data_IF_096798147281
#
_entry.id   IF_096798147281
#
_cell.length_a   1.000
_cell.length_b   1.000
_cell.length_c   1.000
_cell.angle_alpha   90.00
_cell.angle_beta   90.00
_cell.angle_gamma   90.00
#
_symmetry.space_group_name_H-M   'P 1'
#
loop_
_entity.id
_entity.type
_entity.pdbx_description
1 polymer ?
#
# COMPACT_ATOMS: atom_id res chain seq x y z
N UNK A 1 -14.92 13.48 -10.91
CA UNK A 1 -13.93 12.89 -11.44
C UNK A 1 -13.52 12.13 -10.50
N UNK A 2 -13.32 10.88 -10.22
CA UNK A 2 -12.40 10.18 -9.42
C UNK A 2 -11.01 9.99 -10.05
N UNK A 3 -10.05 10.12 -9.68
CA UNK A 3 -8.74 10.10 -9.42
C UNK A 3 -8.28 8.92 -10.43
N UNK A 4 -7.66 9.11 -11.38
CA UNK A 4 -6.93 7.69 -11.89
C UNK A 4 -5.57 7.34 -11.36
N UNK A 5 -5.63 5.76 -11.26
CA UNK A 5 -5.16 5.32 -10.42
C UNK A 5 -2.79 5.63 -11.35
N UNK A 6 -2.49 5.93 -10.60
CA UNK A 6 -1.33 6.41 -12.20
C UNK A 6 -0.57 4.86 -11.90
N UNK A 7 -0.37 4.47 -13.36
CA UNK A 7 0.07 3.54 -13.47
C UNK A 7 2.04 3.50 -13.92
N UNK A 8 2.99 2.67 -13.34
CA UNK A 8 4.51 2.66 -13.19
C UNK A 8 4.89 2.96 -14.61
N UNK A 9 5.69 3.06 -15.04
CA UNK A 9 6.14 3.56 -16.12
C UNK A 9 7.64 3.40 -16.33
N UNK A 10 8.29 3.31 -14.97
CA UNK A 10 9.60 2.88 -15.08
C UNK A 10 10.53 4.47 -14.06
N UNK A 11 9.25 5.50 -13.88
CA UNK A 11 9.93 6.57 -13.17
C UNK A 11 9.09 6.91 -12.07
N UNK A 12 10.23 5.95 -10.78
CA UNK A 12 9.76 5.77 -9.45
C UNK A 12 9.15 7.41 -8.80
N UNK A 13 10.31 8.08 -9.22
CA UNK A 13 10.19 9.55 -8.13
C UNK A 13 8.65 10.25 -8.69
N UNK A 14 8.46 10.12 -9.84
CA UNK A 14 7.42 10.66 -10.65
C UNK A 14 5.85 9.72 -9.96
N UNK A 15 5.81 8.82 -10.54
CA UNK A 15 4.79 7.45 -9.73
C UNK A 15 4.89 7.72 -8.34
N UNK A 16 5.73 7.95 -7.64
CA UNK A 16 5.65 7.44 -5.95
C UNK A 16 5.05 9.18 -5.56
N UNK A 17 5.31 10.15 -6.08
CA UNK A 17 4.57 11.18 -5.50
C UNK A 17 3.01 11.27 -6.09
N UNK A 18 2.78 10.97 -7.35
CA UNK A 18 1.16 10.94 -7.23
C UNK A 18 0.83 9.86 -6.87
N UNK A 19 1.13 8.56 -6.68
CA UNK A 19 0.58 7.51 -5.76
C UNK A 19 0.19 7.46 -4.27
N UNK A 20 1.33 8.64 -3.96
CA UNK A 20 1.30 8.97 -2.08
C UNK A 20 0.04 9.54 -2.35
N UNK A 21 0.02 10.87 -3.30
CA UNK A 21 -1.36 11.56 -2.98
C UNK A 21 -2.20 11.31 -3.14
N UNK A 22 -2.54 9.91 -4.25
CA UNK A 22 -3.74 9.43 -4.30
C UNK A 22 -4.26 8.30 -2.99
N UNK A 23 -3.19 7.87 -2.51
CA UNK A 23 -3.07 6.71 -1.17
C UNK A 23 -3.57 7.98 0.35
N UNK A 24 -2.87 9.39 0.04
CA UNK A 24 -3.47 10.12 0.49
C UNK A 24 -4.84 10.57 1.29
N UNK A 25 -5.06 11.03 -0.15
CA UNK A 25 -6.73 11.41 0.11
C UNK A 25 -7.45 10.13 0.02
N UNK A 26 -7.05 9.37 0.26
CA UNK A 26 -7.97 7.81 0.66
C UNK A 26 -7.59 7.38 1.90
N UNK A 27 -6.61 8.38 2.62
CA UNK A 27 -6.29 7.92 4.09
C UNK A 27 -5.50 6.81 4.37
N UNK A 28 -5.14 6.21 3.44
CA UNK A 28 -4.30 5.06 3.67
C UNK A 28 -2.66 4.74 3.75
N UNK A 29 -2.04 5.64 3.45
CA UNK A 29 -1.37 6.42 3.67
C UNK A 29 -0.48 5.75 4.71
N UNK A 30 -0.96 5.74 6.00
CA UNK A 30 -0.18 5.52 7.46
C UNK A 30 -0.41 4.13 7.39
N UNK A 31 -1.00 3.22 6.52
CA UNK A 31 -0.88 1.75 6.08
C UNK A 31 0.53 1.85 5.36
N UNK A 32 1.52 2.41 4.96
CA UNK A 32 2.66 2.34 4.15
C UNK A 32 3.88 2.98 5.41
N UNK A 33 3.26 4.40 6.65
CA UNK A 33 4.09 4.68 6.93
C UNK A 33 4.46 4.12 8.38
N UNK A 34 3.28 3.64 8.66
CA UNK A 34 3.26 3.18 10.32
C UNK A 34 3.14 1.85 10.17
N UNK A 35 2.16 0.92 9.12
CA UNK A 35 1.83 -0.25 8.91
C UNK A 35 0.65 -0.94 9.09
N UNK A 36 0.20 -1.76 9.22
CA UNK A 36 -1.58 -2.82 9.52
C UNK A 36 -1.41 -2.12 11.23
N UNK A 37 -2.25 -2.54 11.96
CA UNK A 37 -2.21 -2.58 13.34
C UNK A 37 -3.30 -4.17 13.13
N UNK A 38 -2.37 -5.16 14.07
CA UNK A 38 -2.09 -6.02 14.78
C UNK A 38 -3.37 -5.93 15.92
N UNK A 39 -3.89 -6.66 16.40
CA UNK A 39 -4.77 -6.97 17.47
C UNK A 39 -3.98 -8.16 18.66
N UNK A 40 -3.55 -7.79 19.69
CA UNK A 40 -2.94 -8.76 20.79
C UNK A 40 -3.89 -9.92 21.25
N UNK A 41 -3.56 -11.03 22.01
CA UNK A 41 -4.05 -12.12 21.53
C UNK A 41 -5.43 -11.94 23.04
N UNK A 42 -5.06 -11.17 23.83
CA UNK A 42 -5.88 -10.10 24.87
C UNK A 42 -6.27 -8.89 24.42
N UNK A 43 -6.32 -8.72 23.03
CA UNK A 43 -7.23 -7.40 22.80
C UNK A 43 -8.55 -7.35 22.96
N UNK A 44 -8.97 -6.09 23.27
CA UNK A 44 -10.02 -5.95 23.75
C UNK A 44 -10.94 -5.94 22.47
N UNK A 45 -12.67 -5.91 22.72
CA UNK A 45 -13.30 -5.71 21.29
C UNK A 45 -13.04 -4.93 20.10
N UNK A 46 -13.03 -3.53 20.92
CA UNK A 46 -12.46 -2.22 19.80
C UNK A 46 -10.96 -2.02 19.58
N UNK A 47 -10.14 -3.34 20.42
CA UNK A 47 -8.73 -3.30 20.04
C UNK A 47 -9.17 -4.31 18.29
N UNK A 48 -9.67 -4.74 18.47
CA UNK A 48 -9.91 -5.89 17.75
C UNK A 48 -10.81 -5.13 16.07
N UNK A 49 -11.61 -4.76 16.50
CA UNK A 49 -12.74 -4.03 15.41
C UNK A 49 -11.19 -3.16 14.73
N UNK A 50 -10.19 -1.98 15.42
CA UNK A 50 -9.77 -1.41 15.13
C UNK A 50 -8.43 -1.87 14.16
N UNK A 51 -8.00 -3.50 14.60
CA UNK A 51 -7.07 -4.13 13.89
C UNK A 51 -7.68 -4.70 12.59
N UNK A 52 -9.02 -5.20 12.59
CA UNK A 52 -9.91 -5.29 11.02
C UNK A 52 -10.51 -4.53 10.21
N UNK A 53 -10.74 -3.49 10.43
CA UNK A 53 -10.80 -1.58 9.94
C UNK A 53 -9.38 -1.45 9.10
N UNK A 54 -8.10 -1.66 9.79
CA UNK A 54 -6.61 -0.86 9.81
C UNK A 54 -6.31 -2.52 8.07
N UNK A 55 -6.42 -3.55 8.69
CA UNK A 55 -6.45 -4.75 7.62
C UNK A 55 -7.32 -4.67 6.40
N UNK A 56 -8.79 -4.11 6.40
CA UNK A 56 -9.81 -3.45 5.49
C UNK A 56 -9.04 -3.23 4.78
N UNK A 57 -8.19 -1.50 5.20
CA UNK A 57 -7.73 -0.60 4.49
C UNK A 57 -6.58 -0.63 3.91
N UNK A 58 -5.37 -2.08 4.41
CA UNK A 58 -4.63 -2.51 4.20
C UNK A 58 -4.89 -3.26 2.17
N UNK A 59 -6.00 -4.23 2.40
CA UNK A 59 -6.18 -4.99 1.59
C UNK A 59 -6.80 -3.91 0.30
N UNK A 60 -7.14 -2.70 0.61
CA UNK A 60 -7.81 -1.22 -0.52
C UNK A 60 -6.21 -0.77 -0.54
N UNK A 61 -5.37 -0.95 0.18
CA UNK A 61 -4.48 -0.04 -0.28
C UNK A 61 -3.68 -1.10 -1.43
N UNK A 62 -3.41 -2.35 -0.91
CA UNK A 62 -2.72 -3.08 -2.08
C UNK A 62 -3.01 -3.31 -3.43
N UNK A 63 -4.96 -3.15 -3.28
CA UNK A 63 -5.54 -3.07 -4.56
C UNK A 63 -5.20 -1.78 -5.51
N UNK A 64 -4.36 -0.72 -5.14
CA UNK A 64 -4.54 0.32 -5.63
C UNK A 64 -2.79 0.26 -6.23
N UNK A 65 -2.00 -0.34 -5.41
CA UNK A 65 -0.78 -0.55 -5.67
C UNK A 65 -0.45 -1.77 -6.48
N UNK A 66 -1.40 -2.82 -6.55
CA UNK A 66 -0.91 -3.92 -7.51
C UNK A 66 -1.96 -3.18 -9.09
N UNK A 67 -2.61 -2.56 -8.91
CA UNK A 67 -3.84 -2.11 -10.29
C UNK A 67 -2.67 -0.84 -11.21
N UNK A 68 -1.30 -0.52 -10.05
CA UNK A 68 -0.55 0.80 -10.90
C UNK A 68 0.47 -0.05 -11.46
N UNK A 69 1.09 -1.24 -11.04
CA UNK A 69 2.47 -1.94 -11.98
C UNK A 69 1.54 -3.34 -12.47
N UNK A 70 2.50 -3.70 -13.35
CA UNK A 70 2.05 -4.60 -14.30
C UNK A 70 2.84 -6.48 -13.82
N UNK A 71 2.01 -7.31 -14.65
CA UNK A 71 2.65 -8.70 -14.03
C UNK A 71 3.88 -9.24 -13.90
N UNK A 72 4.39 -7.91 -14.63
CA UNK A 72 6.47 -8.75 -14.88
C UNK A 72 6.57 -7.89 -13.29
N UNK A 73 6.12 -6.41 -13.25
CA UNK A 73 6.78 -5.84 -11.60
C UNK A 73 6.48 -6.36 -10.54
N UNK A 74 4.74 -7.16 -11.00
CA UNK A 74 4.40 -7.79 -9.74
C UNK A 74 5.01 -8.73 -9.46
N UNK A 75 5.68 -9.86 -10.34
CA UNK A 75 6.32 -11.03 -10.13
C UNK A 75 7.56 -10.67 -9.49
N UNK A 76 8.34 -9.77 -9.63
CA UNK A 76 9.70 -9.70 -8.71
C UNK A 76 9.23 -9.13 -7.67
N UNK A 77 8.14 -8.81 -7.12
CA UNK A 77 8.12 -8.13 -5.57
C UNK A 77 8.25 -9.80 -4.67
N UNK A 78 9.21 -10.32 -3.72
CA UNK A 78 8.86 -11.55 -3.17
C UNK A 78 7.96 -11.04 -2.04
N UNK A 79 7.75 -10.16 -1.40
CA UNK A 79 6.96 -9.92 0.19
C UNK A 79 6.02 -9.47 -0.11
N UNK A 80 4.50 -9.40 -0.31
CA UNK A 80 3.46 -8.84 -0.61
C UNK A 80 2.32 -8.20 0.11
N UNK A 81 2.93 -9.13 1.67
CA UNK A 81 1.49 -9.51 2.92
C UNK A 81 0.95 -8.11 2.60
N UNK A 82 1.55 -7.21 3.11
CA UNK A 82 1.08 -5.35 3.22
C UNK A 82 1.16 -4.63 2.11
N UNK A 83 0.67 -3.41 1.86
CA UNK A 83 0.70 -2.27 0.48
C UNK A 83 2.23 -2.00 0.92
N UNK A 84 2.48 -1.59 2.42
CA UNK A 84 4.10 -1.49 2.82
C UNK A 84 5.02 -2.08 2.35
N UNK A 85 4.99 -3.55 2.38
CA UNK A 85 5.74 -4.47 1.56
C UNK A 85 5.91 -4.27 0.11
N UNK A 86 4.67 -3.57 -0.83
CA UNK A 86 5.12 -3.60 -2.02
C UNK A 86 5.19 -2.25 -2.52
N UNK A 87 5.10 -1.17 -1.65
CA UNK A 87 5.71 0.03 -1.89
C UNK A 87 7.21 -0.03 -1.36
N UNK A 88 7.43 -0.58 -0.13
CA UNK A 88 9.27 -0.66 -0.17
C UNK A 88 9.71 -0.98 -1.12
N UNK A 89 9.47 -2.61 -1.77
CA UNK A 89 10.00 -3.42 -3.05
C UNK A 89 10.07 -2.28 -3.80
N UNK A 90 8.91 -1.85 -4.09
CA UNK A 90 9.13 -0.76 -5.76
C UNK A 90 10.23 -0.03 -5.82
N UNK A 91 10.08 0.75 -4.03
CA UNK A 91 11.01 1.75 -3.63
C UNK A 91 12.72 0.85 -3.70
N UNK A 92 12.83 0.22 -3.13
CA UNK A 92 14.21 -0.69 -3.37
C UNK A 92 14.15 -1.05 -4.45
N UNK A 93 13.94 -1.29 -5.48
CA UNK A 93 13.89 -1.42 -6.67
C UNK A 93 14.16 -0.53 -7.82
N UNK A 94 13.84 0.61 -7.72
CA UNK A 94 13.18 1.23 -8.46
C UNK A 94 13.53 2.99 -8.27
N UNK A 95 13.83 3.34 -7.05
CA UNK A 95 14.43 4.35 -6.60
C UNK A 95 15.91 4.34 -6.44
N UNK A 96 16.69 5.20 -7.75
CA UNK A 96 17.50 4.72 -8.35
C UNK A 96 18.89 4.41 -6.91
#
# INVERSE_FOLDING_TARGET
MQPSIPKFDGYYDHWAMLMENLLRSKEYWSLIEDGVIVALANATAEQRRLADESKLKDLKAKNYLFQAIDRTILKTILTRDTARHIWKSMRRKYQG
#
